data_IF_996601616555
#
_entry.id   IF_996601616555
#
_cell.length_a   1.000
_cell.length_b   1.000
_cell.length_c   1.000
_cell.angle_alpha   90.00
_cell.angle_beta   90.00
_cell.angle_gamma   90.00
#
_symmetry.space_group_name_H-M   'P 1'
#
loop_
_entity.id
_entity.type
_entity.pdbx_description
1 polymer ?
#
# COMPACT_ATOMS: atom_id res chain seq x y z
N UNK A 1 -13.67 29.43 27.20
CA UNK A 1 -14.17 27.75 26.21
C UNK A 1 -12.51 28.08 25.22
N UNK A 2 -12.11 29.14 25.46
CA UNK A 2 -10.49 28.51 24.98
C UNK A 2 -9.56 27.38 24.91
N UNK A 3 -9.53 27.45 26.56
CA UNK A 3 -9.04 26.62 26.65
C UNK A 3 -8.96 25.30 26.58
N UNK A 4 -9.82 24.49 26.35
CA UNK A 4 -10.76 22.73 25.77
C UNK A 4 -9.88 23.26 24.54
N UNK A 5 -10.20 24.28 23.92
CA UNK A 5 -9.76 23.69 21.99
C UNK A 5 -8.02 23.61 21.57
N UNK A 6 -7.02 24.55 23.00
CA UNK A 6 -6.20 24.39 22.48
C UNK A 6 -5.81 23.06 23.87
N UNK A 7 -5.89 22.19 23.74
CA UNK A 7 -5.97 21.26 24.76
C UNK A 7 -6.17 20.26 23.81
N UNK A 8 -7.56 20.31 23.29
CA UNK A 8 -7.40 18.89 22.42
C UNK A 8 -6.21 19.15 21.07
N UNK A 9 -5.93 20.59 20.91
CA UNK A 9 -4.96 20.58 19.70
C UNK A 9 -3.45 19.95 20.24
N UNK A 10 -2.98 20.20 21.10
CA UNK A 10 -2.07 19.87 22.10
C UNK A 10 -1.64 18.63 22.27
N UNK A 11 -3.31 17.55 22.44
CA UNK A 11 -3.21 16.25 22.86
C UNK A 11 -3.24 15.86 21.30
N UNK A 12 -4.03 15.94 20.49
CA UNK A 12 -4.11 14.99 19.25
C UNK A 12 -2.70 15.97 18.36
N UNK A 13 -1.72 16.44 18.43
CA UNK A 13 -0.65 16.71 17.90
C UNK A 13 0.30 15.75 18.31
N UNK A 14 0.43 15.80 19.99
CA UNK A 14 1.41 14.58 20.43
C UNK A 14 1.06 13.39 20.11
N UNK A 15 -0.19 13.17 20.24
CA UNK A 15 -0.87 11.48 19.80
C UNK A 15 -0.31 11.14 18.39
N UNK A 16 -0.69 12.32 17.08
CA UNK A 16 -0.02 12.01 15.97
C UNK A 16 1.26 11.76 16.11
N UNK A 17 2.25 12.83 16.64
CA UNK A 17 4.12 12.32 16.67
C UNK A 17 4.52 11.29 17.02
N UNK A 18 3.53 10.53 18.58
CA UNK A 18 3.83 9.27 18.74
C UNK A 18 3.40 8.29 17.97
N UNK A 19 2.51 8.33 17.20
CA UNK A 19 2.19 7.16 16.15
C UNK A 19 3.04 6.94 14.94
N UNK A 20 3.25 8.45 14.47
CA UNK A 20 4.44 8.24 13.16
C UNK A 20 5.61 8.10 13.68
N UNK A 21 6.03 7.96 15.04
CA UNK A 21 7.52 7.43 15.35
C UNK A 21 7.05 6.16 15.94
N UNK A 22 6.18 5.44 16.39
CA UNK A 22 6.09 4.04 16.43
C UNK A 22 6.31 3.51 14.57
N UNK A 23 5.47 3.97 14.35
CA UNK A 23 5.37 3.29 12.69
C UNK A 23 6.94 3.72 12.05
N UNK A 24 7.61 4.70 11.93
CA UNK A 24 8.72 4.42 11.50
C UNK A 24 10.08 3.89 12.36
N UNK A 25 9.93 3.58 13.47
CA UNK A 25 10.83 2.67 14.39
C UNK A 25 10.60 0.95 13.55
N UNK A 26 9.28 0.42 13.55
CA UNK A 26 8.77 -0.77 13.14
C UNK A 26 8.98 -1.34 11.92
N UNK A 27 8.75 0.18 10.69
CA UNK A 27 9.37 0.01 9.46
C UNK A 27 10.76 -0.11 9.27
N UNK A 28 11.53 0.63 9.93
CA UNK A 28 13.01 0.54 10.00
C UNK A 28 13.65 -0.67 10.56
N UNK A 29 12.75 -1.54 11.67
CA UNK A 29 12.69 -2.42 11.95
C UNK A 29 12.44 -3.85 10.90
N UNK A 30 11.84 -3.83 10.54
CA UNK A 30 10.91 -4.74 9.04
C UNK A 30 12.24 -4.78 8.13
N UNK A 31 12.85 -3.83 8.04
CA UNK A 31 13.73 -3.69 7.05
C UNK A 31 14.67 -4.06 7.50
N UNK A 32 15.60 -3.71 8.44
CA UNK A 32 16.38 -4.14 8.78
C UNK A 32 16.23 -5.96 8.73
N UNK A 33 15.47 -6.24 9.44
CA UNK A 33 15.11 -7.64 9.54
C UNK A 33 15.05 -8.44 8.50
N UNK A 34 14.20 -8.26 7.46
CA UNK A 34 13.82 -8.43 5.91
C UNK A 34 15.15 -8.75 5.27
N UNK A 35 16.58 -7.67 5.09
CA UNK A 35 17.44 -7.28 4.60
C UNK A 35 18.54 -7.93 5.25
N UNK A 36 18.56 -8.19 6.62
CA UNK A 36 19.59 -8.21 7.53
C UNK A 36 19.49 -10.29 7.87
N UNK A 37 18.37 -10.98 7.56
CA UNK A 37 18.41 -12.91 7.92
C UNK A 37 18.98 -13.53 6.33
N UNK A 38 19.99 -14.21 7.00
CA UNK A 38 20.85 -14.78 6.18
C UNK A 38 19.86 -16.52 6.78
N UNK A 39 18.73 -16.88 5.89
CA UNK A 39 17.59 -17.77 6.34
C UNK A 39 18.43 -19.03 5.19
N UNK A 40 18.35 -20.24 5.53
CA UNK A 40 18.74 -21.70 5.24
C UNK A 40 18.59 -21.84 3.78
N UNK A 41 17.28 -20.93 3.51
CA UNK A 41 17.21 -21.00 2.05
C UNK A 41 16.51 -19.90 1.47
N UNK A 42 17.94 -19.49 0.36
CA UNK A 42 17.82 -18.20 -0.43
C UNK A 42 16.52 -17.90 -1.03
N UNK A 43 15.97 -19.16 -1.44
CA UNK A 43 14.81 -18.72 -1.91
C UNK A 43 13.60 -18.09 -0.99
N UNK A 44 13.24 -18.75 0.32
CA UNK A 44 12.40 -17.81 1.35
C UNK A 44 12.77 -16.64 1.41
N UNK A 45 13.83 -16.06 1.36
CA UNK A 45 14.83 -14.64 1.92
C UNK A 45 14.01 -13.82 0.39
N UNK A 46 14.35 -14.68 -0.97
CA UNK A 46 14.06 -14.02 -1.99
C UNK A 46 12.78 -13.42 -2.33
N UNK A 47 11.25 -14.36 -1.95
CA UNK A 47 10.30 -13.75 -1.71
C UNK A 47 9.92 -13.32 -0.84
N UNK A 48 10.23 -12.94 0.58
CA UNK A 48 9.81 -12.41 1.70
C UNK A 48 10.49 -10.68 1.49
N UNK A 49 11.52 -10.71 0.92
CA UNK A 49 12.02 -9.35 -0.35
C UNK A 49 11.39 -8.65 -0.91
N UNK A 50 10.51 -9.48 -1.98
CA UNK A 50 9.65 -9.65 -3.13
C UNK A 50 8.58 -8.69 -2.57
N UNK A 51 7.67 -9.70 -1.71
CA UNK A 51 6.42 -9.44 -1.00
C UNK A 51 6.77 -8.30 -0.53
N UNK A 52 7.70 -8.07 0.42
CA UNK A 52 7.75 -6.50 1.00
C UNK A 52 8.08 -5.49 0.43
N UNK A 53 8.58 -5.19 -0.52
CA UNK A 53 8.55 -4.46 -1.73
C UNK A 53 6.90 -4.17 -2.08
N UNK A 54 6.84 -5.18 -2.60
CA UNK A 54 5.18 -5.30 -3.25
C UNK A 54 4.26 -4.67 -2.18
N UNK A 55 4.37 -4.64 -0.95
CA UNK A 55 3.43 -4.14 0.19
C UNK A 55 3.77 -2.93 0.20
N UNK A 56 4.80 -2.19 0.54
CA UNK A 56 5.79 -1.08 0.59
C UNK A 56 4.91 0.13 -0.70
N UNK A 57 5.05 -0.48 -1.60
CA UNK A 57 4.63 -0.06 -3.30
C UNK A 57 2.45 0.01 -3.37
N UNK A 58 2.44 -0.86 -2.71
CA UNK A 58 0.73 -0.89 -2.66
C UNK A 58 0.66 -0.10 -1.73
N UNK A 59 1.13 0.14 -0.37
CA UNK A 59 0.48 1.64 0.59
C UNK A 59 0.68 3.02 0.08
N UNK A 60 1.95 3.02 -0.34
CA UNK A 60 2.25 4.60 -1.16
C UNK A 60 1.84 4.42 -2.46
N UNK A 61 0.86 3.60 -3.24
CA UNK A 61 0.07 4.11 -4.25
C UNK A 61 -1.13 4.49 -4.24
N UNK A 62 -1.93 3.96 -2.93
CA UNK A 62 -3.14 4.63 -2.36
C UNK A 62 -3.35 5.66 -1.64
N UNK A 63 -2.20 5.33 -0.71
CA UNK A 63 -1.79 6.87 -0.59
C UNK A 63 -1.83 8.08 -1.19
N UNK A 64 -0.70 8.17 -1.91
CA UNK A 64 -0.36 9.29 -2.91
C UNK A 64 -1.85 9.94 -3.93
N UNK A 65 -2.79 8.85 -3.94
CA UNK A 65 -3.94 8.71 -4.97
C UNK A 65 -4.77 9.89 -3.77
N UNK A 66 -5.06 9.50 -2.60
CA UNK A 66 -5.94 10.29 -1.32
C UNK A 66 -5.34 11.60 -1.20
N UNK A 67 -4.10 11.73 -1.31
CA UNK A 67 -3.52 12.82 -0.46
C UNK A 67 -3.89 14.54 -1.62
N UNK A 68 -4.32 14.26 -3.08
CA UNK A 68 -4.52 14.56 -3.92
C UNK A 68 -5.94 15.25 -3.62
N UNK A 69 -7.17 14.43 -3.56
CA UNK A 69 -8.16 15.21 -3.19
C UNK A 69 -8.24 15.44 -1.13
N UNK A 70 -7.73 14.98 -0.61
CA UNK A 70 -7.10 15.68 0.57
C UNK A 70 -6.30 17.05 0.82
N UNK A 71 -5.60 17.41 -0.16
CA UNK A 71 -5.05 19.17 -0.16
C UNK A 71 -5.96 19.47 -0.52
N UNK A 72 -6.90 19.61 -2.14
CA UNK A 72 -7.62 20.09 -2.71
C UNK A 72 -8.90 20.38 -1.23
N UNK A 73 -9.41 19.88 -0.46
CA UNK A 73 -10.06 19.89 0.74
C UNK A 73 -9.33 21.00 1.29
N UNK A 74 -7.96 21.16 1.84
CA UNK A 74 -7.92 21.91 2.67
C UNK A 74 -7.55 23.06 2.21
N UNK A 75 -7.29 23.11 1.26
CA UNK A 75 -7.09 24.37 0.12
C UNK A 75 -8.13 25.56 0.37
N UNK A 76 -9.21 24.41 -0.08
CA UNK A 76 -10.73 24.93 0.10
C UNK A 76 -11.20 25.45 0.97
N UNK A 77 -11.11 24.91 2.47
CA UNK A 77 -11.52 25.53 3.47
C UNK A 77 -10.65 26.70 4.06
N UNK A 78 -9.16 26.90 3.41
CA UNK A 78 -8.15 28.24 3.48
C UNK A 78 -8.88 29.11 3.12
N UNK A 79 -8.96 28.81 1.62
CA UNK A 79 -9.50 30.07 0.86
C UNK A 79 -10.75 30.61 0.57
N UNK A 80 -11.65 29.90 1.52
CA UNK A 80 -13.09 29.71 1.47
C UNK A 80 -14.08 30.03 0.46
N UNK A 81 -13.20 29.32 -1.10
CA UNK A 81 -13.96 29.56 -1.65
C UNK A 81 -14.55 27.95 -2.60
N UNK A 82 -15.71 27.58 -1.97
CA UNK A 82 -16.24 25.96 -2.02
C UNK A 82 -16.44 26.37 -3.68
N UNK A 83 -16.38 25.18 -4.38
CA UNK A 83 -16.52 25.06 -5.23
C UNK A 83 -17.53 23.11 -4.59
N UNK A 84 -18.78 23.32 -4.58
CA UNK A 84 -19.45 22.17 -4.78
C UNK A 84 -19.36 21.06 -5.25
N UNK A 85 -19.14 20.70 -6.92
CA UNK A 85 -19.06 19.56 -7.50
C UNK A 85 -17.77 19.18 -6.77
N UNK A 86 -16.29 19.94 -6.82
CA UNK A 86 -15.13 19.46 -6.80
C UNK A 86 -14.70 18.94 -5.20
N UNK A 87 -15.55 19.47 -4.46
CA UNK A 87 -15.43 19.46 -3.12
C UNK A 87 -16.39 17.83 -2.85
N UNK A 88 -17.66 17.63 -3.66
CA UNK A 88 -18.50 16.20 -3.16
C UNK A 88 -16.86 15.19 -3.94
N UNK A 89 -16.92 15.38 -5.20
CA UNK A 89 -15.62 14.60 -5.89
C UNK A 89 -14.67 14.16 -5.07
N UNK A 90 -14.20 14.93 -4.51
CA UNK A 90 -12.71 14.76 -3.28
C UNK A 90 -13.32 13.58 -2.19
N UNK A 91 -14.64 14.43 -1.61
CA UNK A 91 -15.09 13.41 -0.61
C UNK A 91 -15.75 12.18 -0.82
N UNK A 92 -16.06 11.87 -2.63
CA UNK A 92 -16.28 10.61 -2.37
C UNK A 92 -14.82 9.57 -3.20
N UNK A 93 -13.70 10.41 -3.62
CA UNK A 93 -12.70 9.97 -3.82
C UNK A 93 -11.80 9.36 -2.51
N UNK A 94 -12.04 10.22 -1.32
CA UNK A 94 -11.66 9.20 0.32
C UNK A 94 -12.41 8.61 0.81
N UNK A 95 -13.74 8.84 0.30
CA UNK A 95 -14.50 7.39 0.89
C UNK A 95 -14.40 6.18 0.32
N UNK A 96 -13.66 6.30 -1.52
CA UNK A 96 -13.59 5.09 -2.01
C UNK A 96 -11.96 4.28 -2.10
N UNK A 97 -11.01 5.22 -1.07
CA UNK A 97 -10.00 4.86 -1.22
C UNK A 97 -9.73 3.45 -0.86
N UNK A 98 -10.33 2.92 0.40
CA UNK A 98 -10.05 1.63 0.81
C UNK A 98 -10.51 0.21 -0.13
N UNK A 99 -11.43 1.02 -1.02
CA UNK A 99 -12.13 -0.07 -2.11
C UNK A 99 -10.55 -0.32 -3.27
N UNK A 100 -10.29 1.42 -3.37
CA UNK A 100 -9.04 0.75 -4.53
C UNK A 100 -7.64 0.32 -4.01
N UNK A 101 -7.53 0.87 -2.73
CA UNK A 101 -6.68 0.32 -1.99
C UNK A 101 -6.48 -1.66 -1.82
N UNK A 102 -7.91 -2.28 -1.66
CA UNK A 102 -8.08 -3.18 -1.82
C UNK A 102 -7.84 -4.21 -3.05
N UNK A 103 -8.56 -2.94 -4.29
CA UNK A 103 -8.42 -3.48 -5.84
C UNK A 103 -7.02 -3.86 -6.27
N UNK A 104 -5.99 -2.74 -5.78
CA UNK A 104 -4.74 -2.07 -5.49
C UNK A 104 -3.86 -3.75 -5.25
N UNK A 105 -4.68 -3.72 -3.98
CA UNK A 105 -3.87 -5.41 -3.43
C UNK A 105 -3.82 -6.50 -4.33
N UNK A 106 -4.85 -6.59 -4.74
CA UNK A 106 -5.80 -7.78 -5.35
C UNK A 106 -4.55 -7.81 -6.83
N UNK A 107 -4.33 -6.57 -7.63
CA UNK A 107 -3.41 -6.77 -8.60
C UNK A 107 -1.65 -6.73 -8.74
N UNK A 108 -1.61 -5.77 -7.45
CA UNK A 108 -0.28 -5.75 -7.13
C UNK A 108 0.46 -7.29 -7.29
N UNK A 109 0.02 -7.76 -5.91
CA UNK A 109 0.68 -9.04 -5.36
C UNK A 109 0.25 -10.39 -6.35
N UNK A 110 1.23 -10.83 -6.84
CA UNK A 110 1.59 -11.78 -7.82
C UNK A 110 1.00 -13.10 -7.62
N UNK A 111 0.90 -13.39 -5.72
CA UNK A 111 0.12 -14.53 -5.15
C UNK A 111 -1.38 -14.68 -5.65
N UNK A 112 -1.59 -13.23 -5.25
CA UNK A 112 -3.02 -12.89 -4.96
C UNK A 112 -3.99 -12.91 -6.23
N UNK A 113 -3.05 -12.03 -7.48
CA UNK A 113 -3.38 -11.57 -8.59
C UNK A 113 -4.21 -13.12 -9.10
N UNK A 114 -3.03 -14.09 -8.93
CA UNK A 114 -3.22 -15.76 -9.77
C UNK A 114 -4.19 -16.51 -9.11
N UNK A 115 -4.21 -16.33 -7.70
CA UNK A 115 -5.61 -17.12 -7.12
C UNK A 115 -7.01 -16.43 -7.23
N UNK A 116 -7.11 -15.32 -7.45
CA UNK A 116 -8.02 -14.73 -7.77
C UNK A 116 -8.74 -14.47 -9.08
N UNK A 117 -7.96 -14.49 -9.83
CA UNK A 117 -7.96 -14.97 -11.48
C UNK A 117 -8.45 -16.32 -11.71
N UNK A 118 -8.06 -17.24 -10.68
CA UNK A 118 -8.60 -18.76 -10.81
C UNK A 118 -10.19 -18.19 -10.70
N UNK A 119 -10.30 -18.12 -8.92
CA UNK A 119 -11.97 -17.70 -8.76
C UNK A 119 -12.53 -17.21 -9.27
N UNK A 120 -11.96 -16.10 -10.24
CA UNK A 120 -12.94 -15.63 -11.20
C UNK A 120 -13.41 -16.41 -12.56
N UNK A 121 -12.56 -17.46 -12.70
CA UNK A 121 -13.08 -18.18 -13.90
C UNK A 121 -12.51 -17.82 -14.99
N UNK A 122 -11.09 -16.29 -15.64
CA UNK A 122 -10.59 -15.89 -16.17
C UNK A 122 -9.22 -16.87 -16.80
N UNK A 123 -9.79 -17.62 -17.51
CA UNK A 123 -9.34 -19.08 -17.96
C UNK A 123 -8.25 -18.83 -19.20
N UNK A 124 -7.83 -17.69 -19.47
CA UNK A 124 -7.01 -17.04 -20.32
C UNK A 124 -5.06 -16.79 -20.15
N UNK A 125 -5.49 -16.06 -18.92
CA UNK A 125 -4.10 -16.07 -17.98
C UNK A 125 -3.63 -17.09 -17.96
N UNK A 126 -4.20 -18.14 -17.21
CA UNK A 126 -3.63 -19.08 -16.08
C UNK A 126 -2.96 -19.96 -17.18
N UNK A 127 -3.53 -20.49 -18.51
CA UNK A 127 -2.76 -21.32 -19.36
C UNK A 127 -1.37 -20.35 -20.06
N UNK A 128 -0.98 -19.17 -20.00
CA UNK A 128 -0.29 -18.25 -20.30
C UNK A 128 0.70 -18.42 -19.85
N UNK A 129 0.91 -18.46 -18.09
CA UNK A 129 2.19 -18.30 -17.12
C UNK A 129 2.75 -19.88 -16.99
N UNK A 130 1.13 -20.91 -17.32
CA UNK A 130 1.93 -22.21 -16.93
C UNK A 130 2.68 -22.54 -18.17
N UNK A 131 2.34 -21.96 -19.14
CA UNK A 131 3.24 -22.70 -20.79
C UNK A 131 4.82 -21.73 -20.63
N UNK A 132 4.44 -20.63 -19.66
CA UNK A 132 5.84 -19.98 -19.71
C UNK A 132 6.68 -20.52 -18.97
N UNK A 133 6.46 -20.49 -17.55
CA UNK A 133 6.84 -21.68 -16.59
C UNK A 133 7.33 -23.37 -16.87
N UNK A 134 7.06 -23.92 -17.77
CA UNK A 134 7.65 -24.81 -17.99
C UNK A 134 8.32 -24.95 -19.47
N UNK A 135 8.64 -23.47 -20.33
CA UNK A 135 9.67 -23.54 -20.81
C UNK A 135 10.94 -22.33 -20.24
N UNK A 136 10.95 -22.37 -19.35
CA UNK A 136 12.21 -21.80 -18.44
C UNK A 136 12.70 -23.22 -18.34
N UNK A 137 14.14 -23.05 -19.08
CA UNK A 137 15.46 -23.69 -18.85
C UNK A 137 15.33 -24.75 -17.54
N UNK A 138 15.86 -25.66 -17.37
CA UNK A 138 16.08 -25.75 -15.69
C UNK A 138 17.63 -24.82 -15.34
N UNK A 139 17.47 -24.52 -14.35
CA UNK A 139 18.58 -23.26 -13.74
C UNK A 139 19.71 -24.83 -14.03
N UNK A 140 20.51 -24.73 -14.67
CA UNK A 140 21.76 -25.05 -14.42
C UNK A 140 22.47 -25.53 -12.83
N UNK A 141 22.22 -26.02 -11.68
CA UNK A 141 22.89 -26.30 -10.62
C UNK A 141 24.66 -26.22 -11.59
N UNK A 142 25.26 -25.15 -11.36
CA UNK A 142 26.82 -25.35 -12.20
C UNK A 142 27.15 -25.53 -10.49
N UNK A 143 27.90 -26.54 -10.24
CA UNK A 143 28.60 -27.08 -8.93
C UNK A 143 29.71 -25.82 -8.40
#
# INVERSE_FOLDING_TARGET
>A
MLGNEYLIFVCSGLFTMFVWTQIFFFFAKTVNFVFGIKSQSQRTTQLQRQFFIAVCIQVALPFVVIMIPACYILSTIYSKNFDIAFTNFSVIMITSHGLFATILMLLIHKPYRTETLKILGIKKFYKSNKVAVVRMPPCATQN
#
